data_IF_860069180192
#
_entry.id   IF_860069180192
#
_cell.length_a   1.000
_cell.length_b   1.000
_cell.length_c   1.000
_cell.angle_alpha   90.00
_cell.angle_beta   90.00
_cell.angle_gamma   90.00
#
_symmetry.space_group_name_H-M   'P 1'
#
loop_
_entity.id
_entity.type
_entity.pdbx_description
1 polymer ?
#
# COMPACT_ATOMS: atom_id res chain seq x y z
N UNK A 1 14.93 -32.91 0.31
CA UNK A 1 13.68 -32.87 -0.38
C UNK A 1 13.23 -31.64 -0.74
N UNK A 2 13.29 -31.43 -2.16
CA UNK A 2 13.36 -29.94 -2.73
C UNK A 2 12.57 -28.66 -2.00
N UNK A 3 11.28 -29.15 -0.92
CA UNK A 3 10.26 -28.14 -0.47
C UNK A 3 9.23 -28.18 -1.28
N UNK A 4 8.28 -27.48 -0.79
CA UNK A 4 6.79 -27.17 -1.42
C UNK A 4 7.10 -25.98 -2.47
N UNK A 5 6.97 -25.72 -3.73
CA UNK A 5 6.62 -25.13 -4.24
C UNK A 5 5.56 -24.23 -4.81
N UNK A 6 5.01 -22.92 -4.55
CA UNK A 6 3.67 -22.74 -5.06
C UNK A 6 3.45 -21.48 -5.90
N UNK A 7 2.63 -22.04 -7.35
CA UNK A 7 2.15 -21.51 -8.19
C UNK A 7 0.89 -20.50 -7.80
N UNK A 8 0.48 -19.33 -8.44
CA UNK A 8 -0.56 -18.77 -7.96
C UNK A 8 -0.65 -17.79 -9.20
N UNK A 9 -2.07 -17.98 -9.83
CA UNK A 9 -2.44 -16.91 -10.38
C UNK A 9 -3.44 -16.36 -10.34
N UNK A 10 -4.45 -15.24 -10.39
CA UNK A 10 -5.32 -14.60 -10.05
C UNK A 10 -5.82 -13.73 -10.89
N UNK A 11 -7.31 -13.35 -11.44
CA UNK A 11 -7.32 -12.15 -12.63
C UNK A 11 -9.11 -11.83 -11.98
N UNK A 12 -9.51 -10.53 -12.49
CA UNK A 12 -10.74 -10.12 -12.64
C UNK A 12 -11.07 -9.51 -13.58
N UNK A 13 -12.15 -9.02 -14.21
CA UNK A 13 -12.77 -8.49 -15.26
C UNK A 13 -12.69 -7.15 -15.21
N UNK A 14 -11.94 -6.49 -14.28
CA UNK A 14 -11.82 -5.18 -14.11
C UNK A 14 -10.62 -4.10 -14.38
N UNK A 15 -10.49 -4.51 -15.68
CA UNK A 15 -9.60 -3.77 -16.16
C UNK A 15 -10.34 -3.06 -17.41
N UNK A 16 -9.59 -1.64 -17.90
CA UNK A 16 -9.91 -0.94 -18.67
C UNK A 16 -10.96 0.18 -18.15
N UNK A 17 -11.79 0.84 -18.49
CA UNK A 17 -12.43 2.37 -18.37
C UNK A 17 -13.67 1.35 -17.46
N UNK A 18 -14.88 2.28 -16.75
CA UNK A 18 -15.73 1.76 -16.14
C UNK A 18 -16.68 1.18 -17.33
N UNK A 19 -17.08 0.13 -16.54
CA UNK A 19 -18.25 -0.35 -17.73
C UNK A 19 -17.84 -1.73 -18.55
N UNK A 20 -16.25 -1.31 -18.52
CA UNK A 20 -15.65 -2.57 -19.61
C UNK A 20 -15.69 -4.19 -18.78
N UNK A 21 -15.20 -5.14 -19.48
CA UNK A 21 -15.18 -5.92 -19.19
C UNK A 21 -14.04 -6.94 -19.16
N UNK A 22 -12.60 -5.67 -19.27
CA UNK A 22 -11.68 -6.49 -19.68
C UNK A 22 -10.73 -7.52 -18.82
N UNK A 23 -10.42 -8.44 -19.25
CA UNK A 23 -9.55 -9.22 -18.11
C UNK A 23 -8.10 -8.43 -17.55
N UNK A 24 -8.03 -8.65 -16.16
CA UNK A 24 -6.76 -8.14 -15.37
C UNK A 24 -6.18 -8.77 -14.52
N UNK A 25 -4.78 -9.04 -15.06
CA UNK A 25 -4.22 -9.80 -14.02
C UNK A 25 -4.00 -9.15 -12.65
N UNK A 26 -4.25 -9.94 -11.76
CA UNK A 26 -4.49 -8.81 -10.22
C UNK A 26 -2.92 -9.98 -9.39
N UNK A 27 -2.78 -11.26 -9.30
CA UNK A 27 -1.05 -12.14 -8.62
C UNK A 27 -0.76 -12.96 -10.11
N UNK A 28 -0.34 -13.32 -10.24
CA UNK A 28 0.82 -13.94 -10.55
C UNK A 28 2.05 -13.97 -10.01
N UNK A 29 2.69 -15.18 -9.13
CA UNK A 29 3.59 -15.86 -9.02
C UNK A 29 4.27 -16.90 -8.63
N UNK A 30 5.43 -17.47 -8.14
CA UNK A 30 5.81 -18.32 -7.84
C UNK A 30 6.68 -18.44 -6.18
N UNK A 31 6.39 -19.06 -5.45
CA UNK A 31 6.99 -18.92 -3.86
C UNK A 31 7.35 -20.03 -3.61
N UNK A 32 8.50 -20.70 -2.82
CA UNK A 32 9.41 -21.27 -2.73
C UNK A 32 10.29 -20.73 -1.38
N UNK A 33 10.03 -21.18 -0.73
CA UNK A 33 11.04 -21.68 1.24
C UNK A 33 11.13 -19.82 1.15
N UNK A 34 9.88 -19.36 1.35
CA UNK A 34 10.04 -17.87 2.05
C UNK A 34 10.14 -16.84 0.62
N UNK A 35 10.98 -17.27 -0.58
CA UNK A 35 11.09 -16.07 -1.48
C UNK A 35 9.85 -16.30 -2.72
N UNK A 36 9.25 -15.48 -3.23
CA UNK A 36 8.22 -14.94 -3.92
C UNK A 36 8.78 -14.09 -4.96
N UNK A 37 8.67 -14.57 -5.91
CA UNK A 37 8.87 -13.83 -7.07
C UNK A 37 7.69 -13.73 -8.01
N UNK A 38 7.23 -12.61 -8.87
CA UNK A 38 6.28 -12.38 -9.72
C UNK A 38 5.41 -11.02 -8.91
N UNK A 39 4.03 -10.60 -9.53
CA UNK A 39 2.71 -9.84 -9.44
C UNK A 39 2.15 -10.30 -7.94
N UNK A 40 1.86 -9.75 -7.24
CA UNK A 40 1.16 -9.67 -6.03
C UNK A 40 0.95 -8.54 -5.51
N UNK A 41 0.40 -8.74 -3.82
CA UNK A 41 -0.31 -7.80 -3.27
C UNK A 41 1.07 -6.92 -2.34
N UNK A 42 1.07 -5.89 -2.44
CA UNK A 42 2.60 -5.06 -1.83
C UNK A 42 2.63 -5.56 -0.38
N UNK A 43 4.02 -6.01 -0.27
CA UNK A 43 4.65 -6.16 0.92
C UNK A 43 4.18 -4.80 2.36
N UNK A 44 3.70 -3.75 1.86
CA UNK A 44 3.73 -2.81 2.31
C UNK A 44 2.00 -2.46 3.24
N UNK A 45 0.95 -3.56 2.52
CA UNK A 45 -0.29 -3.88 2.80
C UNK A 45 -0.23 -5.04 3.61
N UNK A 46 -1.35 -4.87 4.74
CA UNK A 46 -2.11 -5.56 5.42
C UNK A 46 -3.21 -5.92 5.45
N UNK A 47 -3.73 -6.93 4.42
CA UNK A 47 -4.99 -7.20 4.08
C UNK A 47 -5.59 -7.91 4.92
N UNK A 48 -4.80 -8.31 6.65
CA UNK A 48 -5.80 -8.85 7.04
C UNK A 48 -6.48 -7.74 8.36
N UNK A 49 -6.00 -6.63 8.63
CA UNK A 49 -6.07 -5.56 9.24
C UNK A 49 -7.35 -4.97 8.47
N UNK A 50 -8.00 -5.36 7.24
CA UNK A 50 -9.18 -4.52 6.62
C UNK A 50 -10.61 -5.40 7.22
N UNK A 51 -11.48 -4.67 7.59
CA UNK A 51 -12.56 -5.13 7.87
C UNK A 51 -13.04 -5.16 6.21
N UNK A 52 -14.77 -6.11 6.68
CA UNK A 52 -15.20 -7.02 6.04
C UNK A 52 -16.19 -5.82 5.39
N UNK A 53 -15.97 -5.25 4.37
CA UNK A 53 -17.61 -4.08 3.61
C UNK A 53 -17.94 -4.06 2.82
N UNK A 54 -19.12 -4.06 2.92
CA UNK A 54 -20.14 -3.81 1.36
C UNK A 54 -19.14 -3.81 0.62
N UNK A 55 -18.81 -2.16 0.58
CA UNK A 55 -17.82 -1.43 -0.62
C UNK A 55 -17.06 -2.40 -0.81
N UNK A 56 -16.59 -2.62 -1.78
CA UNK A 56 -15.32 -3.57 -2.39
C UNK A 56 -13.93 -2.66 -2.21
N UNK A 57 -14.18 -1.34 -2.00
CA UNK A 57 -12.95 -0.19 -2.02
C UNK A 57 -12.31 -0.12 -0.48
N UNK A 58 -13.55 -0.85 0.23
CA UNK A 58 -13.16 -0.47 1.58
C UNK A 58 -13.17 0.84 2.17
N UNK A 59 -12.28 1.07 2.92
CA UNK A 59 -12.35 2.08 4.68
C UNK A 59 -11.34 3.40 3.62
N UNK A 60 -11.58 4.22 3.65
CA UNK A 60 -10.37 5.51 3.28
C UNK A 60 -9.32 5.17 4.03
N UNK A 61 -7.96 5.60 3.44
CA UNK A 61 -6.88 4.93 3.95
C UNK A 61 -6.46 3.60 4.07
N UNK A 62 -7.08 2.84 3.38
CA UNK A 62 -6.82 2.00 3.32
C UNK A 62 -5.56 1.48 2.12
N UNK A 63 -4.27 0.85 2.75
CA UNK A 63 -3.52 0.31 2.34
C UNK A 63 -3.44 -0.73 0.98
N UNK A 64 -3.93 -0.72 -0.39
CA UNK A 64 -3.92 -1.78 -1.32
C UNK A 64 -2.97 -1.28 -2.38
N UNK A 65 -2.36 -2.19 -2.79
CA UNK A 65 -1.74 -2.07 -4.28
C UNK A 65 -1.32 -3.14 -5.05
N UNK A 66 -1.04 -3.60 -6.14
CA UNK A 66 -0.53 -4.59 -6.95
C UNK A 66 0.64 -4.37 -7.06
N UNK A 67 1.64 -5.37 -6.94
CA UNK A 67 3.39 -4.74 -7.49
C UNK A 67 3.93 -5.47 -7.78
N UNK A 68 4.66 -6.33 -8.82
CA UNK A 68 6.09 -7.08 -9.35
C UNK A 68 6.92 -6.89 -8.42
N UNK A 69 7.65 -7.97 -7.73
CA UNK A 69 8.45 -8.10 -6.84
C UNK A 69 8.90 -9.43 -7.02
N UNK A 70 10.22 -8.93 -5.76
CA UNK A 70 10.74 -10.07 -5.43
C UNK A 70 10.78 -10.03 -3.79
N UNK A 71 9.96 -10.98 -3.16
CA UNK A 71 9.64 -10.70 -2.21
C UNK A 71 10.56 -11.70 -0.96
N UNK A 72 10.84 -11.30 0.30
CA UNK A 72 11.54 -12.83 1.51
C UNK A 72 10.86 -12.69 2.65
N UNK A 73 10.09 -13.82 2.64
CA UNK A 73 9.50 -13.70 3.90
C UNK A 73 9.79 -14.85 5.01
N UNK A 74 10.21 -14.66 6.04
CA UNK A 74 10.65 -15.48 7.45
C UNK A 74 9.87 -15.59 8.45
N UNK A 75 9.49 -16.91 9.38
CA UNK A 75 8.66 -16.93 10.16
C UNK A 75 9.85 -17.30 11.06
N UNK A 76 9.66 -16.51 12.61
CA UNK A 76 10.45 -17.23 13.71
C UNK A 76 9.78 -17.27 14.93
N UNK A 77 9.97 -17.51 16.39
CA UNK A 77 9.12 -17.44 17.21
C UNK A 77 8.56 -18.42 17.53
N UNK A 78 8.44 -19.15 16.95
CA UNK A 78 7.52 -20.35 16.80
C UNK A 78 6.59 -20.29 16.06
N UNK A 79 6.81 -19.34 15.02
CA UNK A 79 6.02 -18.72 14.49
C UNK A 79 5.01 -17.50 14.80
N UNK A 80 5.50 -17.03 15.68
CA UNK A 80 4.14 -15.69 16.20
C UNK A 80 5.00 -14.45 15.47
N UNK A 81 6.05 -14.49 15.11
CA UNK A 81 7.03 -13.07 14.72
C UNK A 81 7.03 -13.87 12.59
N UNK A 82 6.61 -12.70 12.42
CA UNK A 82 6.86 -12.92 10.75
C UNK A 82 7.53 -11.12 10.44
N UNK A 83 8.70 -11.82 9.68
CA UNK A 83 9.31 -10.87 9.05
C UNK A 83 9.60 -10.87 7.29
N UNK A 84 9.04 -9.38 6.52
CA UNK A 84 9.23 -9.53 5.32
C UNK A 84 9.99 -8.44 4.72
N UNK A 85 10.15 -8.44 3.65
CA UNK A 85 11.54 -7.23 2.64
C UNK A 85 11.22 -7.79 1.46
N UNK A 86 11.06 -6.69 0.51
CA UNK A 86 10.80 -6.79 -1.20
C UNK A 86 11.57 -5.68 -1.41
N UNK A 87 11.78 -6.15 -2.83
CA UNK A 87 11.95 -5.19 -4.56
C UNK A 87 11.00 -4.94 -4.92
N UNK A 88 10.46 -4.25 -5.11
CA UNK A 88 8.71 -3.90 -5.81
C UNK A 88 9.19 -2.93 -7.18
N UNK A 89 8.85 -3.33 -7.92
CA UNK A 89 8.91 -2.59 -9.06
C UNK A 89 7.88 -1.02 -8.95
N UNK A 90 8.50 0.22 -8.61
CA UNK A 90 7.87 1.37 -8.62
C UNK A 90 6.78 1.68 -9.62
N UNK A 91 5.83 2.64 -8.67
CA UNK A 91 4.51 2.79 -9.35
C UNK A 91 5.04 4.32 -8.71
N UNK A 92 4.75 5.52 -9.97
CA UNK A 92 4.70 6.87 -9.81
C UNK A 92 3.46 7.40 -10.19
N UNK A 93 3.01 7.81 -9.59
CA UNK A 93 1.84 8.78 -9.85
C UNK A 93 1.79 10.40 -9.11
N UNK A 94 2.09 10.97 -10.36
CA UNK A 94 2.47 12.73 -9.93
C UNK A 94 2.63 13.44 -11.11
N UNK A 95 1.88 14.82 -10.00
CA UNK A 95 2.09 15.81 -11.55
C UNK A 95 3.00 16.69 -11.87
N UNK A 96 3.35 16.62 -13.09
CA UNK A 96 4.89 16.80 -13.50
C UNK A 96 5.18 18.48 -13.74
N UNK A 97 3.91 19.02 -14.43
CA UNK A 97 4.13 20.15 -14.82
C UNK A 97 4.48 20.62 -16.10
N UNK A 98 5.00 21.53 -16.57
CA UNK A 98 6.10 22.00 -17.55
C UNK A 98 7.30 21.98 -17.40
N UNK A 99 7.99 21.93 -16.37
CA UNK A 99 9.73 21.73 -15.99
C UNK A 99 9.93 20.57 -15.85
N UNK A 100 9.19 19.33 -15.85
CA UNK A 100 9.25 18.21 -15.20
C UNK A 100 8.74 16.81 -16.07
N UNK A 101 9.61 15.68 -16.41
CA UNK A 101 8.81 14.47 -17.26
C UNK A 101 8.54 13.49 -17.02
N UNK A 102 7.57 12.52 -16.64
CA UNK A 102 8.14 11.31 -16.89
C UNK A 102 8.86 10.86 -17.04
N UNK A 103 9.76 9.65 -16.43
CA UNK A 103 10.67 8.72 -17.28
C UNK A 103 10.99 7.28 -16.06
N UNK A 104 11.39 6.80 -17.04
CA UNK A 104 11.68 4.93 -16.81
C UNK A 104 11.97 5.19 -14.97
N UNK A 105 11.81 4.59 -14.10
CA UNK A 105 12.30 4.50 -12.63
C UNK A 105 13.48 3.70 -12.43
N UNK A 106 14.74 3.79 -12.21
CA UNK A 106 15.97 3.27 -11.95
C UNK A 106 15.79 2.06 -10.73
N UNK A 107 15.22 2.36 -9.43
CA UNK A 107 15.34 2.05 -8.46
C UNK A 107 14.23 1.49 -8.14
N UNK A 108 14.02 0.09 -7.70
CA UNK A 108 12.75 -0.58 -6.37
C UNK A 108 12.20 -0.01 -5.86
N UNK A 109 11.33 0.18 -4.96
CA UNK A 109 10.93 0.75 -3.87
C UNK A 109 11.24 -0.27 -3.21
N UNK A 110 11.20 -0.06 -2.04
CA UNK A 110 11.87 -1.19 -0.86
C UNK A 110 10.70 -1.27 0.62
N UNK A 111 9.45 -1.68 0.49
CA UNK A 111 8.68 -2.03 1.29
C UNK A 111 9.42 -3.05 2.86
N UNK A 112 9.02 -3.36 3.67
CA UNK A 112 9.54 -3.92 4.76
C UNK A 112 8.04 -4.03 6.10
N UNK A 113 8.21 -4.91 6.60
CA UNK A 113 7.15 -5.32 7.95
C UNK A 113 7.77 -6.13 8.82
N UNK A 114 7.20 -6.24 9.94
CA UNK A 114 7.19 -7.25 11.03
C UNK A 114 6.05 -7.13 11.47
N UNK A 115 5.92 -8.40 11.59
CA UNK A 115 4.49 -8.92 12.55
C UNK A 115 4.28 -9.53 13.64
N UNK A 116 3.86 -9.34 14.62
CA UNK A 116 3.40 -10.02 15.94
C UNK A 116 1.88 -10.93 16.25
N UNK A 117 1.55 -11.93 15.63
CA UNK A 117 0.36 -13.00 15.54
C UNK A 117 0.08 -13.59 16.81
N UNK A 118 -0.64 -13.67 17.77
CA UNK A 118 -1.18 -14.54 19.18
C UNK A 118 -2.73 -14.79 18.97
N UNK A 119 -2.92 -15.44 20.03
CA UNK A 119 -4.54 -16.17 20.19
C UNK A 119 -4.78 -17.87 19.43
N UNK A 120 -5.63 -18.20 19.67
CA UNK A 120 -5.87 -20.23 18.64
C UNK A 120 -5.55 -19.30 17.19
N UNK A 121 -5.11 -20.18 16.52
CA UNK A 121 -4.89 -19.74 15.03
C UNK A 121 -4.00 -18.42 14.57
N UNK A 122 -3.49 -17.98 15.67
CA UNK A 122 -3.20 -16.47 15.10
C UNK A 122 -3.95 -15.78 14.57
N UNK A 123 -5.01 -15.78 15.55
CA UNK A 123 -6.50 -14.80 14.73
C UNK A 123 -6.22 -13.99 15.14
N UNK A 124 -5.35 -13.30 16.14
CA UNK A 124 -5.08 -11.34 16.22
C UNK A 124 -3.41 -11.42 15.76
N UNK A 125 -3.61 -10.17 15.55
CA UNK A 125 -1.77 -9.77 14.68
C UNK A 125 -1.91 -8.54 14.71
N UNK A 126 -0.53 -7.90 14.73
CA UNK A 126 -0.19 -6.39 15.10
C UNK A 126 0.94 -6.19 13.99
N UNK A 127 1.01 -4.95 12.79
CA UNK A 127 1.99 -5.09 12.11
C UNK A 127 2.71 -3.74 12.22
N UNK A 128 3.69 -3.70 12.12
CA UNK A 128 4.73 -2.49 11.67
C UNK A 128 5.52 -2.53 10.44
N UNK A 129 4.91 -1.66 9.14
CA UNK A 129 5.73 -1.85 7.79
C UNK A 129 6.04 -0.38 7.76
N UNK A 130 7.18 -0.58 6.84
CA UNK A 130 7.78 0.75 6.05
C UNK A 130 8.39 0.46 4.88
N UNK A 131 8.23 1.76 4.41
CA UNK A 131 8.02 1.93 2.40
C UNK A 131 9.04 2.56 2.32
N UNK A 132 10.46 2.41 1.61
CA UNK A 132 11.72 3.48 1.16
C UNK A 132 11.22 3.56 -0.55
N UNK A 133 11.63 4.95 -0.97
CA UNK A 133 11.17 4.79 -2.37
C UNK A 133 12.31 6.00 -3.12
N UNK A 134 12.50 5.67 -3.88
CA UNK A 134 12.96 6.84 -5.06
C UNK A 134 12.65 7.67 -6.41
N UNK A 135 11.54 8.29 -6.48
CA UNK A 135 11.29 8.76 -7.90
C UNK A 135 11.69 9.51 -8.56
N UNK A 136 12.06 8.69 -9.26
CA UNK A 136 12.94 9.83 -10.67
C UNK A 136 12.26 10.35 -11.53
N UNK A 137 12.35 11.48 -12.41
CA UNK A 137 11.90 12.56 -13.00
C UNK A 137 12.99 12.92 -13.78
N UNK A 138 12.68 13.77 -15.24
CA UNK A 138 13.36 14.39 -16.24
C UNK A 138 13.36 16.03 -16.02
N UNK A 139 14.45 16.63 -15.48
CA UNK A 139 14.14 18.16 -15.59
C UNK A 139 14.71 18.63 -16.42
N UNK A 140 13.68 18.84 -17.00
CA UNK A 140 13.41 19.66 -18.74
C UNK A 140 14.83 20.78 -19.07
N UNK A 141 14.63 22.16 -17.75
CA UNK A 141 15.48 22.58 -17.86
C UNK A 141 16.76 22.71 -18.01
N UNK A 142 17.35 21.98 -17.50
CA UNK A 142 18.64 21.67 -17.46
C UNK A 142 19.08 20.41 -18.13
N UNK A 143 18.14 19.64 -18.95
CA UNK A 143 18.40 18.45 -19.23
C UNK A 143 18.74 17.35 -18.48
N UNK A 144 18.33 16.94 -17.29
CA UNK A 144 19.01 15.88 -16.36
C UNK A 144 18.34 15.08 -15.94
N UNK A 145 18.61 14.30 -15.25
CA UNK A 145 18.06 13.70 -14.43
C UNK A 145 17.87 13.63 -12.82
N UNK A 146 16.72 13.82 -12.54
CA UNK A 146 16.21 14.19 -10.31
C UNK A 146 15.61 13.34 -9.78
N UNK A 147 15.52 13.26 -8.83
CA UNK A 147 15.13 12.11 -7.93
C UNK A 147 14.72 12.96 -6.29
N UNK A 148 13.64 11.95 -6.42
CA UNK A 148 13.25 12.27 -4.85
C UNK A 148 12.93 11.43 -3.55
N UNK A 149 13.32 11.39 -2.25
CA UNK A 149 13.10 10.30 -1.19
C UNK A 149 11.60 10.05 -0.71
N UNK A 150 10.81 9.26 -1.24
CA UNK A 150 9.77 9.18 -1.30
C UNK A 150 9.72 8.03 0.64
N UNK A 151 8.88 8.31 1.43
CA UNK A 151 8.89 7.18 2.84
C UNK A 151 7.68 6.89 3.41
N UNK A 152 7.44 5.86 3.89
CA UNK A 152 5.92 5.98 4.43
C UNK A 152 6.09 4.85 5.84
N UNK A 153 5.54 5.19 6.45
CA UNK A 153 5.22 3.60 7.37
C UNK A 153 3.73 3.44 8.10
N UNK A 154 3.48 2.33 8.25
CA UNK A 154 2.17 1.82 8.72
C UNK A 154 2.39 1.04 9.86
N UNK A 155 0.92 0.75 10.19
CA UNK A 155 0.94 0.24 11.93
C UNK A 155 -0.32 -0.37 11.82
N UNK A 156 -0.53 -1.48 11.98
CA UNK A 156 -1.68 -1.96 11.27
C UNK A 156 -1.68 -3.39 12.13
N UNK A 157 -3.47 -3.67 12.27
CA UNK A 157 -3.48 -4.94 12.78
C UNK A 157 -4.92 -5.28 13.04
N UNK A 158 -5.45 -6.93 13.43
CA UNK A 158 -6.72 -7.65 13.89
C UNK A 158 -6.39 -7.86 15.27
N UNK A 159 -7.29 -7.61 15.82
CA UNK A 159 -7.58 -8.20 17.19
C UNK A 159 -8.76 -8.51 17.75
N UNK A 160 -8.78 -10.44 18.00
CA UNK A 160 -9.95 -11.24 18.05
C UNK A 160 -10.52 -10.83 19.74
N UNK A 161 -10.81 -10.41 20.09
CA UNK A 161 -11.31 -9.40 21.40
C UNK A 161 -11.85 -10.83 21.94
N UNK A 162 -12.55 -11.60 21.60
CA UNK A 162 -13.28 -12.97 21.69
C UNK A 162 -13.95 -13.28 21.04
N UNK A 163 -15.37 -14.48 20.99
CA UNK A 163 -15.81 -15.08 19.90
C UNK A 163 -16.73 -14.31 18.74
N UNK A 164 -17.49 -13.31 19.93
CA UNK A 164 -18.27 -12.43 18.80
C UNK A 164 -17.93 -11.15 18.54
N UNK A 165 -16.41 -10.82 19.32
CA UNK A 165 -16.24 -9.33 18.46
C UNK A 165 -14.85 -9.84 18.38
N UNK A 166 -14.36 -8.68 17.02
CA UNK A 166 -13.09 -8.41 16.50
C UNK A 166 -12.67 -6.78 16.21
N UNK A 167 -11.58 -6.67 16.06
CA UNK A 167 -11.31 -5.11 16.27
C UNK A 167 -10.63 -5.19 14.79
N UNK A 168 -10.51 -4.25 13.90
CA UNK A 168 -9.35 -4.15 13.10
C UNK A 168 -8.86 -2.04 13.22
N UNK A 169 -7.67 -2.51 12.93
CA UNK A 169 -7.28 -0.91 12.90
C UNK A 169 -5.80 -1.08 11.70
N UNK A 170 -6.03 0.36 11.08
CA UNK A 170 -4.52 0.32 10.27
C UNK A 170 -4.70 2.42 10.60
N UNK A 171 -3.43 2.68 10.21
CA UNK A 171 -2.91 3.80 10.77
C UNK A 171 -0.93 3.92 9.32
N UNK A 172 -1.45 5.07 8.35
CA UNK A 172 -0.65 5.56 7.63
C UNK A 172 0.16 6.91 7.51
N UNK A 173 1.47 6.86 7.77
CA UNK A 173 2.11 8.33 7.34
C UNK A 173 3.24 8.09 6.61
N UNK A 174 3.21 8.97 5.57
CA UNK A 174 4.21 9.06 4.77
C UNK A 174 4.92 10.07 3.94
N UNK A 175 5.49 10.25 2.85
CA UNK A 175 5.58 11.33 2.17
C UNK A 175 5.92 10.51 0.28
N UNK A 176 5.06 11.09 -0.46
CA UNK A 176 5.45 10.38 -1.96
C UNK A 176 4.57 8.63 -1.73
N UNK A 177 3.47 8.32 -1.17
CA UNK A 177 3.32 6.80 -1.24
C UNK A 177 1.68 6.53 -1.58
N UNK A 178 1.42 7.81 -2.18
CA UNK A 178 -0.22 7.56 -3.10
C UNK A 178 -0.42 6.42 -3.57
N UNK A 179 0.51 5.79 -4.40
CA UNK A 179 0.20 4.34 -5.09
C UNK A 179 -0.16 3.17 -4.12
N UNK A 180 0.23 3.41 -3.12
CA UNK A 180 0.08 2.63 -2.03
C UNK A 180 -1.36 2.76 -0.91
N UNK A 181 -1.85 3.53 -1.36
CA UNK A 181 -2.85 3.92 -0.80
C UNK A 181 -4.18 4.00 -1.76
N UNK A 182 -5.40 3.09 -1.84
CA UNK A 182 -5.58 2.98 -2.60
C UNK A 182 -7.02 3.79 -3.15
N UNK A 183 -7.45 4.57 -2.37
CA UNK A 183 -8.12 6.04 -2.44
C UNK A 183 -7.55 7.20 -3.49
N UNK A 184 -6.18 6.88 -3.10
CA UNK A 184 -5.16 8.16 -3.80
C UNK A 184 -4.19 7.21 -5.42
N UNK A 185 -4.85 6.26 -5.39
CA UNK A 185 -4.16 5.88 -7.01
C UNK A 185 -4.63 6.04 -7.93
N UNK A 186 -3.50 7.10 -8.82
CA UNK A 186 -3.71 7.30 -9.95
C UNK A 186 -3.76 8.95 -9.86
N UNK A 187 -4.20 9.49 -8.44
CA UNK A 187 -4.29 10.91 -8.08
C UNK A 187 -3.30 11.93 -8.87
N UNK A 188 -2.14 11.79 -9.08
CA UNK A 188 -1.25 12.51 -9.20
C UNK A 188 -0.09 13.13 -8.35
N UNK A 189 -0.39 12.28 -6.94
CA UNK A 189 -0.28 13.34 -5.65
C UNK A 189 1.23 13.06 -5.25
N UNK A 190 2.32 11.65 -5.49
CA UNK A 190 3.30 11.42 -5.18
C UNK A 190 4.08 12.74 -4.60
N UNK A 191 4.01 13.60 -5.85
CA UNK A 191 4.87 14.66 -5.51
C UNK A 191 4.45 15.89 -6.98
N UNK A 192 4.37 17.35 -6.08
CA UNK A 192 3.92 18.22 -7.27
C UNK A 192 5.11 19.63 -7.16
N UNK A 193 4.79 20.19 -8.48
CA UNK A 193 5.72 21.08 -8.92
C UNK A 193 5.03 22.47 -7.61
N UNK A 194 6.37 23.33 -7.13
CA UNK A 194 5.65 24.23 -6.03
C UNK A 194 5.27 25.29 -7.22
N UNK A 195 3.56 26.14 -6.82
CA UNK A 195 3.15 27.20 -7.34
C UNK A 195 3.19 28.21 -7.46
N UNK A 196 4.77 28.91 -6.78
CA UNK A 196 5.37 30.16 -6.83
C UNK A 196 6.87 29.59 -7.21
N UNK A 197 7.36 28.50 -7.42
CA UNK A 197 8.82 27.88 -8.20
C UNK A 197 8.61 26.99 -8.90
N UNK A 198 8.12 26.82 -10.23
CA UNK A 198 7.62 25.41 -10.84
C UNK A 198 8.70 25.03 -11.32
N UNK A 199 9.95 24.98 -10.86
CA UNK A 199 11.39 24.51 -11.10
C UNK A 199 11.59 23.54 -10.01
N UNK A 200 10.89 24.01 -8.67
CA UNK A 200 11.14 22.83 -7.70
C UNK A 200 9.82 21.72 -7.53
N UNK A 201 10.49 20.97 -7.06
CA UNK A 201 9.37 19.63 -6.57
C UNK A 201 9.30 18.98 -5.21
N UNK A 202 7.94 19.35 -4.60
CA UNK A 202 8.73 18.50 -2.88
C UNK A 202 7.31 16.99 -3.02
N UNK A 203 7.59 16.14 -2.48
CA UNK A 203 7.24 14.73 -1.75
C UNK A 203 5.57 15.50 -1.18
N UNK A 204 4.73 15.05 -1.44
CA UNK A 204 2.95 15.21 -1.14
C UNK A 204 3.30 14.57 0.44
N UNK A 205 3.42 15.13 1.69
CA UNK A 205 2.80 14.29 2.91
C UNK A 205 1.47 14.00 2.75
N UNK A 206 0.94 12.85 3.62
CA UNK A 206 0.08 12.44 3.93
C UNK A 206 -0.22 11.43 4.92
N UNK A 207 -1.30 11.19 5.47
CA UNK A 207 -1.75 10.57 6.73
C UNK A 207 -3.20 10.06 6.51
N UNK A 208 -3.24 8.84 7.44
CA UNK A 208 -4.64 8.66 7.22
C UNK A 208 -4.77 7.16 8.37
N UNK A 209 -6.09 6.78 8.52
CA UNK A 209 -6.77 6.00 9.84
C UNK A 209 -7.77 5.71 9.34
N UNK A 210 -7.92 4.18 9.93
CA UNK A 210 -9.29 3.39 9.84
C UNK A 210 -9.40 2.86 11.50
N UNK A 211 -10.30 2.53 11.85
CA UNK A 211 -10.60 1.67 12.72
C UNK A 211 -12.16 1.12 12.65
N UNK A 212 -12.45 0.02 12.97
CA UNK A 212 -13.69 -0.89 12.40
C UNK A 212 -13.60 -1.82 13.46
N UNK A 213 -15.22 -2.30 13.88
CA UNK A 213 -15.74 -3.52 15.14
C UNK A 213 -16.31 -4.50 13.66
N UNK A 214 -16.07 -5.91 14.11
CA UNK A 214 -16.96 -6.89 13.69
C UNK A 214 -17.55 -7.51 14.87
N UNK A 215 -19.11 -7.59 14.56
CA UNK A 215 -19.74 -8.41 15.53
C UNK A 215 -20.42 -9.67 14.91
N UNK A 216 -19.95 -10.86 15.27
CA UNK A 216 -20.43 -11.95 14.45
C UNK A 216 -21.70 -12.51 16.10
N UNK A 217 -23.10 -12.05 15.41
CA UNK A 217 -23.95 -12.68 16.06
C UNK A 217 -24.51 -13.98 15.86
N UNK A 218 -23.75 -14.46 14.91
CA UNK A 218 -24.57 -16.12 14.38
C UNK A 218 -23.11 -16.92 13.80
N UNK A 219 -22.66 -17.77 13.42
CA UNK A 219 -21.99 -18.32 12.73
C UNK A 219 -21.75 -17.98 11.19
N UNK A 220 -22.90 -17.51 11.26
CA UNK A 220 -23.35 -17.27 9.14
C UNK A 220 -23.83 -15.80 9.55
N UNK A 221 -24.01 -14.80 10.27
CA UNK A 221 -24.37 -13.34 10.68
C UNK A 221 -23.47 -12.65 11.45
N UNK A 222 -23.28 -11.36 10.72
CA UNK A 222 -22.42 -10.57 11.51
C UNK A 222 -22.39 -8.92 10.86
N UNK A 223 -22.48 -7.85 11.75
CA UNK A 223 -22.49 -6.72 11.31
C UNK A 223 -21.22 -6.15 11.16
N UNK A 224 -20.84 -4.96 10.87
CA UNK A 224 -19.39 -4.43 10.51
C UNK A 224 -20.07 -3.11 10.48
N UNK A 225 -18.62 -2.15 11.31
CA UNK A 225 -18.93 -1.26 11.21
C UNK A 225 -18.14 -0.24 11.89
N UNK A 226 -17.16 1.08 10.97
CA UNK A 226 -15.90 1.53 11.44
C UNK A 226 -16.03 2.63 10.82
N UNK A 227 -15.08 3.45 10.73
CA UNK A 227 -14.18 5.51 10.69
C UNK A 227 -13.02 5.11 10.25
N UNK A 228 -13.20 6.37 9.34
CA UNK A 228 -11.84 6.07 8.78
C UNK A 228 -12.12 7.84 7.92
N UNK A 229 -10.32 7.67 7.76
CA UNK A 229 -10.00 9.36 7.69
C UNK A 229 -8.95 9.38 6.55
N UNK A 230 -8.65 10.38 5.66
CA UNK A 230 -7.39 10.38 5.09
C UNK A 230 -7.07 11.61 4.88
N UNK A 231 -5.98 12.33 4.47
CA UNK A 231 -5.28 13.54 3.96
C UNK A 231 -4.48 13.84 3.93
N UNK A 232 -4.33 14.30 2.61
CA UNK A 232 -3.22 14.81 1.87
C UNK A 232 -2.89 16.39 2.56
N UNK A 233 -1.57 16.41 2.93
CA UNK A 233 -1.50 17.79 3.91
C UNK A 233 -0.71 18.63 2.70
N UNK A 234 -0.91 20.06 2.95
CA UNK A 234 -0.23 20.87 2.37
C UNK A 234 1.32 21.00 2.67
N UNK A 235 2.11 20.74 2.22
CA UNK A 235 3.79 21.18 2.25
C UNK A 235 4.28 22.74 1.96
N UNK A 236 4.13 23.42 2.78
CA UNK A 236 5.17 24.93 2.74
C UNK A 236 4.32 25.92 1.99
N UNK A 237 3.28 26.13 1.39
CA UNK A 237 2.72 27.19 0.09
C UNK A 237 2.80 26.19 -0.86
N UNK A 238 2.75 24.78 -1.06
CA UNK A 238 2.50 24.31 -2.33
C UNK A 238 0.86 23.43 -2.69
N UNK A 239 -0.19 24.62 -2.03
CA UNK A 239 -0.96 24.74 -2.49
C UNK A 239 -1.96 25.80 -1.20
N UNK A 240 -2.30 27.25 -2.23
CA UNK A 240 -3.12 27.75 -2.11
C UNK A 240 -5.01 27.25 -1.63
N UNK A 241 -5.67 28.06 -0.71
CA UNK A 241 -6.61 28.29 -0.06
C UNK A 241 -8.00 27.92 -1.20
N UNK A 242 -7.57 28.05 -2.52
CA UNK A 242 -7.88 27.97 -3.93
C UNK A 242 -8.14 27.13 -4.88
N UNK A 243 -7.56 25.63 -4.26
CA UNK A 243 -7.58 24.46 -5.15
C UNK A 243 -8.29 23.38 -4.82
#
# INVERSE_FOLDING_TARGET
>A
ALGRVVIYMDADFRGGAEGSYTPRLRSAYVSFKGLTLGRDVTTFCDLQAAPTTIDFQGPNAYNFNFATMIRYEVSFARRHMTFGVAAEMPNVSATYGENFKPMHQRVPDFPMYLQYAWGDDRSSHIRASGVIRNPYMHKVSKNSTTSLLGWGVQFSGTIKCCDWFRLFMNGVYGEGITPYIQDLTGSGLDFTPNPEDPSLVRMMPMWGWQAAGQINITPRLFVSGGYSTLRVQRSHGYYTDDQ
#
